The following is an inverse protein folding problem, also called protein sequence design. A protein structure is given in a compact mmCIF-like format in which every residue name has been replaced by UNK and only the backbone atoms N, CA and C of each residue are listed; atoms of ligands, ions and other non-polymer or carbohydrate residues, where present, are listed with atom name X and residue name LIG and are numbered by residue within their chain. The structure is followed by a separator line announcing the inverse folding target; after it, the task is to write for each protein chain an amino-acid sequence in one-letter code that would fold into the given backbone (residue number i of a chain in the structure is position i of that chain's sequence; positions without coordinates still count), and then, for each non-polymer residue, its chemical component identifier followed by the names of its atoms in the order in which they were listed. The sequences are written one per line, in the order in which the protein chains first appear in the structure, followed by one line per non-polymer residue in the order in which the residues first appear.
data_IF_368784750736
#
_entry.id   IF_368784750736
#
_cell.length_a   1.000
_cell.length_b   1.000
_cell.length_c   1.000
_cell.angle_alpha   90.00
_cell.angle_beta   90.00
_cell.angle_gamma   90.00
#
_symmetry.space_group_name_H-M   'P 1'
#
loop_
_entity.id
_entity.type
_entity.pdbx_description
1 polymer ?
#
# COMPACT_ATOMS: atom_id res chain seq x y z
N UNK A 1 -9.17 -12.47 45.18
CA UNK A 1 -8.60 -10.90 44.32
C UNK A 1 -9.05 -11.73 43.14
N UNK A 2 -9.42 -11.08 41.65
CA UNK A 2 -9.23 -11.58 40.50
C UNK A 2 -7.99 -10.36 40.08
N UNK A 3 -7.67 -11.17 39.19
CA UNK A 3 -6.20 -10.56 38.25
C UNK A 3 -6.98 -9.22 37.59
N UNK A 4 -6.39 -8.12 37.56
CA UNK A 4 -6.53 -7.24 36.52
C UNK A 4 -6.90 -7.75 35.01
N UNK A 5 -8.15 -7.20 34.49
CA UNK A 5 -8.04 -7.44 33.01
C UNK A 5 -7.38 -6.95 32.46
N UNK A 6 -6.82 -7.52 31.22
CA UNK A 6 -6.60 -6.89 30.04
C UNK A 6 -6.95 -7.51 28.70
N UNK A 7 -7.11 -6.26 28.10
CA UNK A 7 -7.15 -6.78 26.42
C UNK A 7 -6.41 -7.46 26.26
N UNK A 8 -4.86 -7.70 25.98
CA UNK A 8 -3.93 -8.17 25.14
C UNK A 8 -4.20 -9.73 25.77
N UNK A 9 -4.61 -10.11 26.85
CA UNK A 9 -4.83 -11.17 27.34
C UNK A 9 -6.13 -12.22 26.55
N UNK A 10 -6.76 -11.51 26.71
CA UNK A 10 -8.36 -11.35 26.26
C UNK A 10 -8.31 -12.09 24.96
N UNK A 11 -8.14 -10.72 23.90
CA UNK A 11 -7.57 -10.72 22.62
C UNK A 11 -6.68 -12.03 22.29
N UNK A 12 -5.80 -12.54 22.99
CA UNK A 12 -4.72 -13.65 23.12
C UNK A 12 -5.60 -15.18 23.00
N UNK A 13 -6.35 -14.85 24.04
CA UNK A 13 -7.10 -16.08 24.51
C UNK A 13 -8.52 -16.43 23.26
N UNK A 14 -8.91 -15.29 22.44
CA UNK A 14 -9.73 -16.05 21.50
C UNK A 14 -9.26 -15.84 20.19
N UNK A 15 -8.53 -15.16 19.64
CA UNK A 15 -8.16 -15.12 18.67
C UNK A 15 -7.20 -16.50 18.03
N UNK A 16 -7.83 -17.10 16.76
CA UNK A 16 -7.16 -18.21 16.27
C UNK A 16 -5.57 -17.91 16.09
N UNK A 17 -5.05 -19.05 16.57
CA UNK A 17 -3.49 -19.03 16.50
C UNK A 17 -3.43 -19.24 14.89
N UNK A 18 -2.76 -18.37 14.42
CA UNK A 18 -2.16 -18.67 12.77
C UNK A 18 -0.89 -18.41 12.83
N UNK A 19 0.06 -19.07 11.48
CA UNK A 19 1.29 -18.79 11.67
C UNK A 19 1.43 -16.98 10.67
N UNK A 20 2.96 -16.71 11.09
CA UNK A 20 2.56 -15.40 10.45
C UNK A 20 3.37 -15.27 9.14
N UNK A 21 2.18 -14.41 8.32
CA UNK A 21 2.24 -14.03 6.83
C UNK A 21 3.31 -13.74 6.70
N UNK A 22 4.12 -14.16 5.54
CA UNK A 22 5.43 -13.40 4.98
C UNK A 22 5.36 -11.79 4.96
N UNK A 23 4.20 -11.23 4.18
CA UNK A 23 4.12 -9.76 4.49
C UNK A 23 3.98 -8.94 5.45
N UNK A 24 4.21 -9.62 6.29
CA UNK A 24 3.86 -9.20 7.77
C UNK A 24 5.01 -7.60 8.47
N UNK A 25 6.10 -8.17 7.85
CA UNK A 25 7.16 -7.17 8.27
C UNK A 25 7.32 -5.96 6.88
N UNK A 26 6.72 -6.11 6.07
CA UNK A 26 6.28 -5.18 5.11
C UNK A 26 5.70 -4.13 5.62
N UNK A 27 4.10 -4.24 6.06
CA UNK A 27 2.79 -3.77 6.68
C UNK A 27 3.39 -2.67 7.37
N UNK A 28 3.39 -4.04 8.90
CA UNK A 28 3.43 -4.03 10.23
C UNK A 28 5.14 -3.31 10.44
N UNK A 29 5.48 -2.66 9.56
CA UNK A 29 7.26 -2.04 10.50
C UNK A 29 6.78 -1.49 11.68
N UNK A 30 8.05 -1.17 12.69
CA UNK A 30 7.69 0.14 13.37
C UNK A 30 7.82 1.24 12.53
N UNK A 31 8.84 1.77 11.48
CA UNK A 31 8.45 2.88 10.57
C UNK A 31 7.29 3.29 9.83
N UNK A 32 6.44 2.51 9.66
CA UNK A 32 5.05 2.76 8.80
C UNK A 32 4.22 3.97 9.27
N UNK A 33 3.75 4.48 8.04
CA UNK A 33 2.71 5.53 8.50
C UNK A 33 1.18 4.85 8.26
N UNK A 34 0.53 4.83 9.51
CA UNK A 34 -0.40 4.31 9.72
C UNK A 34 -1.31 3.75 8.79
N UNK A 35 -1.58 4.86 8.20
CA UNK A 35 -3.06 4.91 7.06
C UNK A 35 -2.24 4.30 5.70
N UNK A 36 -0.74 4.59 5.85
CA UNK A 36 -0.98 3.80 4.42
C UNK A 36 -0.30 2.22 4.76
N UNK A 37 0.04 1.85 5.77
CA UNK A 37 -0.32 0.40 6.31
C UNK A 37 -1.44 -0.38 6.12
N UNK A 38 -2.34 0.43 6.33
CA UNK A 38 -4.00 0.00 6.44
C UNK A 38 -4.25 -0.01 5.23
N UNK A 39 -4.04 1.03 4.22
CA UNK A 39 -4.12 0.75 2.83
C UNK A 39 -3.90 -0.41 2.02
N UNK A 40 -2.71 -0.43 2.37
CA UNK A 40 -1.41 -1.61 1.98
C UNK A 40 -1.97 -3.35 2.22
N UNK A 41 -2.18 -3.28 3.80
CA UNK A 41 -2.70 -3.99 4.19
C UNK A 41 -4.31 -4.79 3.49
N UNK A 42 -5.33 -3.90 3.00
CA UNK A 42 -6.13 -4.01 2.26
C UNK A 42 -5.95 -4.39 0.95
N UNK A 43 -4.90 -3.94 0.52
CA UNK A 43 -4.34 -4.25 -1.04
C UNK A 43 -4.01 -5.57 -1.63
N UNK A 44 -3.34 -5.97 0.05
CA UNK A 44 -3.12 -7.17 -0.08
C UNK A 44 -3.63 -8.53 0.23
N UNK A 45 -5.25 -7.93 1.09
CA UNK A 45 -6.00 -8.54 1.41
C UNK A 45 -7.21 -9.13 -0.08
N UNK A 46 -7.31 -8.04 -0.96
CA UNK A 46 -7.71 -7.52 -2.06
C UNK A 46 -9.36 -7.38 -1.45
N UNK A 47 -9.32 -6.83 -0.25
CA UNK A 47 -10.10 -6.27 0.60
C UNK A 47 -11.13 -5.13 -0.30
N UNK A 48 -10.17 -4.00 -1.22
CA UNK A 48 -10.87 -3.02 -2.17
C UNK A 48 -12.03 -3.19 -2.58
N UNK A 49 -13.00 -2.17 -2.56
CA UNK A 49 -14.29 -2.32 -3.36
C UNK A 49 -13.58 -1.78 -4.72
N UNK A 50 -12.95 -2.51 -5.59
CA UNK A 50 -13.02 -2.31 -7.19
C UNK A 50 -14.36 -2.80 -7.80
N UNK A 51 -14.54 -2.37 -8.98
CA UNK A 51 -15.50 -2.03 -9.79
C UNK A 51 -15.87 -3.80 -9.95
N UNK A 52 -14.82 -4.48 -10.15
CA UNK A 52 -15.52 -6.18 -10.37
C UNK A 52 -16.21 -6.42 -9.54
N UNK A 53 -16.10 -6.12 -7.71
CA UNK A 53 -16.74 -6.60 -7.11
C UNK A 53 -17.75 -5.75 -6.87
N UNK A 54 -18.16 -4.29 -7.43
CA UNK A 54 -19.39 -4.02 -7.03
C UNK A 54 -20.77 -4.36 -8.23
N UNK A 55 -19.41 -4.44 -9.53
CA UNK A 55 -20.65 -4.74 -10.51
C UNK A 55 -22.09 -6.08 -10.27
N UNK A 56 -21.41 -7.27 -9.68
CA UNK A 56 -22.25 -8.40 -9.31
C UNK A 56 -23.79 -7.69 -8.10
N UNK A 57 -22.99 -6.71 -7.46
CA UNK A 57 -23.99 -6.04 -6.57
C UNK A 57 -24.56 -5.21 -6.97
N UNK A 58 -24.45 -5.14 -8.50
CA UNK A 58 -25.60 -3.89 -9.06
C UNK A 58 -25.18 -1.98 -8.41
N UNK A 59 -24.26 -2.38 -7.87
CA UNK A 59 -23.73 -1.20 -7.46
C UNK A 59 -23.18 0.15 -8.94
N UNK A 60 -22.60 -0.82 -9.86
CA UNK A 60 -21.90 0.35 -11.36
C UNK A 60 -21.68 -0.73 -12.14
N UNK A 61 -22.21 -0.17 -13.29
CA UNK A 61 -22.80 -0.82 -14.60
C UNK A 61 -22.17 -1.61 -15.43
N UNK A 62 -20.45 -1.20 -14.98
CA UNK A 62 -19.27 -1.15 -15.68
C UNK A 62 -18.15 -1.51 -15.05
N UNK A 63 -17.49 -2.38 -15.40
CA UNK A 63 -16.00 -2.92 -14.79
C UNK A 63 -15.14 -1.84 -15.46
N UNK A 64 -15.27 -1.05 -16.31
CA UNK A 64 -13.97 -0.18 -17.08
C UNK A 64 -13.11 0.34 -16.17
N UNK A 65 -11.86 0.21 -16.49
CA UNK A 65 -11.12 0.90 -15.56
C UNK A 65 -11.39 2.56 -15.10
N UNK A 66 -10.79 3.29 -13.72
CA UNK A 66 -11.42 4.07 -13.57
C UNK A 66 -10.02 5.25 -14.07
N UNK A 67 -8.85 4.97 -14.22
CA UNK A 67 -8.11 5.90 -15.38
C UNK A 67 -8.57 5.40 -16.30
N UNK A 68 -9.93 5.35 -17.07
CA UNK A 68 -9.75 4.99 -18.74
C UNK A 68 -8.59 4.54 -19.66
N UNK A 69 -8.07 3.45 -19.04
CA UNK A 69 -6.75 2.86 -19.74
C UNK A 69 -7.19 2.00 -20.97
N UNK A 70 -8.61 1.52 -20.85
CA UNK A 70 -9.03 0.67 -22.28
C UNK A 70 -9.75 -0.73 -21.20
N UNK A 71 -8.88 -1.28 -20.24
CA UNK A 71 -8.78 -2.33 -19.50
C UNK A 71 -10.28 -2.57 -18.60
N UNK A 72 -10.40 -3.60 -18.05
CA UNK A 72 -11.92 -3.73 -16.63
C UNK A 72 -10.34 -3.67 -15.04
N UNK A 73 -11.22 -3.11 -14.65
CA UNK A 73 -11.15 -2.32 -13.03
C UNK A 73 -10.90 -4.11 -12.66
N UNK A 74 -9.56 -4.58 -11.24
CA UNK A 74 -9.97 -5.15 -10.35
C UNK A 74 -8.21 -4.89 -9.85
N UNK A 75 -8.12 -4.92 -8.58
CA UNK A 75 -7.08 -5.32 -7.47
C UNK A 75 -5.94 -5.30 -8.19
N UNK A 76 -5.59 -6.18 -9.29
CA UNK A 76 -4.34 -6.59 -9.37
C UNK A 76 -3.82 -5.02 -10.84
N UNK A 77 -4.65 -5.07 -11.62
CA UNK A 77 -5.17 -4.00 -12.93
C UNK A 77 -4.75 -2.51 -12.05
N UNK A 78 -5.54 -2.14 -10.98
CA UNK A 78 -5.64 -1.24 -10.83
C UNK A 78 -4.23 -0.68 -9.85
N UNK A 79 -3.55 -1.59 -9.16
CA UNK A 79 -2.48 -1.03 -8.53
C UNK A 79 -1.56 -1.29 -9.12
N UNK A 80 -1.28 -2.45 -10.28
CA UNK A 80 -0.21 -2.81 -10.62
C UNK A 80 -0.02 -3.30 -12.72
N UNK A 81 -0.84 -2.85 -13.17
CA UNK A 81 -0.95 -3.67 -14.34
C UNK A 81 -1.98 -2.08 -15.63
N UNK A 82 -2.12 -1.38 -14.69
CA UNK A 82 -2.89 -0.25 -15.34
C UNK A 82 -1.95 0.94 -16.07
N UNK A 83 -1.74 1.38 -16.84
CA UNK A 83 -0.84 2.33 -17.14
C UNK A 83 -0.34 3.87 -16.40
N UNK A 84 -1.42 4.34 -15.95
CA UNK A 84 -1.48 5.25 -14.87
C UNK A 84 -0.39 4.93 -13.62
N UNK A 85 -0.68 3.55 -12.86
CA UNK A 85 -0.40 3.54 -12.04
C UNK A 85 1.42 2.94 -12.14
N UNK A 86 1.55 2.25 -13.56
CA UNK A 86 2.39 1.92 -13.60
C UNK A 86 3.79 2.89 -13.80
N UNK A 87 3.17 4.18 -14.64
CA UNK A 87 3.94 5.51 -14.67
C UNK A 87 4.42 5.91 -12.69
N UNK A 88 3.92 6.04 -12.26
CA UNK A 88 3.71 6.21 -10.81
C UNK A 88 4.58 5.35 -10.23
N UNK A 89 4.69 4.10 -10.42
CA UNK A 89 6.03 2.95 -9.91
C UNK A 89 6.89 3.14 -10.63
N UNK A 90 7.18 3.38 -11.70
CA UNK A 90 8.20 3.01 -12.25
C UNK A 90 9.05 4.66 -12.24
N UNK A 91 8.24 5.56 -11.50
CA UNK A 91 9.25 6.88 -11.12
C UNK A 91 9.30 6.80 -9.47
N UNK A 92 8.48 6.42 -8.69
CA UNK A 92 8.72 6.22 -7.21
C UNK A 92 10.19 4.54 -6.96
N UNK A 93 9.95 3.78 -8.12
CA UNK A 93 11.54 2.94 -8.02
C UNK A 93 12.72 3.38 -9.08
N UNK A 94 12.42 4.19 -9.47
CA UNK A 94 13.56 5.42 -9.87
C UNK A 94 14.41 6.06 -9.18
N UNK A 95 13.86 6.40 -8.44
CA UNK A 95 14.48 6.99 -7.29
C UNK A 95 14.74 5.70 -5.88
N UNK A 96 15.00 4.54 -6.02
CA UNK A 96 15.12 3.36 -4.94
C UNK A 96 16.01 2.34 -5.55
N UNK A 97 16.60 2.48 -7.02
CA UNK A 97 17.57 1.54 -7.49
C UNK A 97 16.53 -0.12 -7.52
N UNK A 98 15.28 0.17 -8.04
CA UNK A 98 14.58 -1.25 -8.17
C UNK A 98 14.38 -1.07 -9.54
N UNK A 99 14.18 -2.40 -9.78
CA UNK A 99 13.93 -2.50 -11.52
C UNK A 99 12.63 -4.09 -11.22
N UNK A 100 12.05 -4.05 -10.59
CA UNK A 100 10.94 -5.52 -10.35
C UNK A 100 9.42 -5.08 -10.47
N UNK A 101 8.67 -6.03 -10.82
CA UNK A 101 7.43 -5.87 -11.10
C UNK A 101 6.86 -5.81 -9.30
N UNK A 102 5.74 -4.66 -9.27
CA UNK A 102 5.39 -4.77 -7.85
C UNK A 102 4.51 -5.29 -7.30
N UNK A 103 4.27 -6.57 -7.74
CA UNK A 103 3.51 -8.00 -7.71
C UNK A 103 4.41 -8.88 -6.58
N UNK A 104 6.01 -8.85 -7.78
CA UNK A 104 7.07 -9.81 -7.05
C UNK A 104 7.46 -9.02 -5.80
N UNK A 105 7.42 -7.63 -5.72
CA UNK A 105 8.23 -6.70 -5.00
C UNK A 105 8.13 -6.94 -3.55
N UNK A 106 6.59 -7.56 -3.08
CA UNK A 106 6.69 -8.03 -1.27
C UNK A 106 7.40 -9.20 -1.63
N UNK A 107 7.73 -10.77 -2.22
CA UNK A 107 8.18 -11.51 -1.79
C UNK A 107 9.71 -11.31 -2.04
N UNK A 108 10.41 -10.32 -2.85
CA UNK A 108 11.44 -9.94 -3.34
C UNK A 108 11.76 -9.13 -1.78
N UNK A 109 11.59 -8.30 -1.45
CA UNK A 109 11.34 -7.48 0.15
C UNK A 109 11.59 -8.79 1.34
N UNK A 110 10.81 -9.80 1.21
CA UNK A 110 10.37 -10.49 2.40
C UNK A 110 12.19 -11.30 2.10
N UNK A 111 12.76 -11.63 0.60
CA UNK A 111 13.87 -12.33 0.72
C UNK A 111 15.26 -11.51 0.75
N UNK A 112 15.20 -10.45 0.28
CA UNK A 112 16.47 -9.65 0.11
C UNK A 112 16.34 -8.72 1.58
N UNK A 113 15.92 -9.16 2.78
CA UNK A 113 16.02 -8.86 3.83
C UNK A 113 17.52 -8.18 4.40
N UNK A 114 18.69 -8.92 3.76
CA UNK A 114 20.14 -8.23 4.29
C UNK A 114 20.55 -7.19 3.13
N UNK A 115 19.97 -6.63 2.93
CA UNK A 115 20.47 -5.24 2.41
C UNK A 115 20.79 -4.17 3.33
N UNK A 116 21.27 -2.92 3.15
CA UNK A 116 21.44 -1.53 4.16
C UNK A 116 19.75 -1.49 4.70
N UNK A 117 19.91 -1.30 5.75
CA UNK A 117 18.66 -1.32 6.92
C UNK A 117 18.01 0.46 6.29
N UNK A 118 18.68 1.42 6.03
CA UNK A 118 18.10 2.53 5.22
C UNK A 118 17.51 2.35 4.00
N UNK A 119 18.42 1.55 3.17
CA UNK A 119 17.05 1.09 1.94
C UNK A 119 16.03 0.13 1.88
N UNK A 120 16.31 -0.52 3.05
CA UNK A 120 14.51 -1.63 3.28
C UNK A 120 13.58 -0.94 4.15
N UNK A 121 14.06 -0.06 4.82
CA UNK A 121 13.06 1.22 5.54
C UNK A 121 11.90 2.11 4.10
N UNK A 122 13.71 2.84 3.57
CA UNK A 122 12.62 3.50 2.37
C UNK A 122 12.27 2.74 1.13
N UNK A 123 12.43 1.48 0.99
CA UNK A 123 11.70 1.03 0.37
C UNK A 123 10.15 0.60 0.94
N UNK A 124 10.06 0.19 2.21
CA UNK A 124 8.51 -0.54 2.48
C UNK A 124 7.70 1.36 2.92
N UNK A 125 8.67 2.37 3.35
CA UNK A 125 7.60 3.36 3.12
C UNK A 125 7.26 3.82 2.11
N UNK A 126 8.18 3.91 0.65
CA UNK A 126 7.46 3.98 -0.44
C UNK A 126 6.42 2.81 -1.32
N UNK A 127 6.49 1.80 -0.80
CA UNK A 127 6.02 0.85 -1.08
C UNK A 127 4.40 1.19 -0.90
N UNK A 128 4.04 1.52 0.75
CA UNK A 128 3.04 1.45 1.16
C UNK A 128 2.67 2.68 0.47
N UNK A 129 2.87 3.97 0.80
CA UNK A 129 3.35 5.35 0.15
C UNK A 129 2.27 5.11 -0.73
N UNK A 130 2.95 4.84 -2.53
CA UNK A 130 2.13 4.49 -3.72
C UNK A 130 0.49 4.12 -3.82
N UNK A 131 0.74 2.81 -3.34
CA UNK A 131 -0.35 1.78 -2.79
C UNK A 131 -1.36 2.76 -2.41
N UNK A 132 -1.25 3.12 -1.38
CA UNK A 132 -1.84 4.57 -0.56
C UNK A 132 -2.61 5.45 -1.75
N UNK A 133 -1.82 6.32 -1.66
CA UNK A 133 -1.73 7.57 -3.05
C UNK A 133 -2.10 7.24 -4.35
N UNK A 134 -1.95 6.13 -4.75
CA UNK A 134 -2.99 5.41 -5.77
C UNK A 134 -4.51 5.14 -5.23
N UNK A 135 -4.17 4.39 -4.06
CA UNK A 135 -6.24 4.42 -3.89
C UNK A 135 -6.49 5.80 -3.55
N UNK A 136 -5.83 6.78 -3.23
CA UNK A 136 -6.89 7.92 -2.93
C UNK A 136 -6.85 8.47 -4.51
N UNK A 137 -6.07 8.21 -5.16
CA UNK A 137 -6.56 8.78 -6.89
C UNK A 137 -8.09 8.19 -7.04
N UNK A 138 -7.97 7.05 -7.17
CA UNK A 138 -9.20 6.54 -7.68
C UNK A 138 -10.11 6.98 -6.42
N UNK A 139 -10.47 7.36 -5.16
CA UNK A 139 -11.04 7.56 -4.63
C UNK A 139 -11.59 9.08 -5.24
N UNK A 140 -10.72 10.12 -5.43
CA UNK A 140 -10.81 11.30 -5.54
C UNK A 140 -11.64 11.45 -7.17
N UNK A 141 -11.25 10.10 -8.01
CA UNK A 141 -12.17 10.23 -9.74
C UNK A 141 -13.45 10.30 -9.01
N UNK A 142 -13.71 8.88 -8.42
CA UNK A 142 -14.89 8.03 -8.08
C UNK A 142 -16.03 8.71 -7.13
N UNK A 143 -15.40 9.46 -6.23
CA UNK A 143 -16.17 10.51 -5.34
C UNK A 143 -16.57 12.12 -5.56
N UNK A 144 -15.32 12.77 -5.57
CA UNK A 144 -15.05 14.07 -6.77
C UNK A 144 -14.78 14.70 -7.80
N UNK A 145 -15.19 13.42 -8.88
CA UNK A 145 -14.72 13.95 -10.13
C UNK A 145 -13.44 14.86 -10.40
N UNK A 146 -12.64 14.34 -9.27
CA UNK A 146 -11.37 15.26 -10.01
C UNK A 146 -9.84 14.67 -9.88
N UNK A 147 -9.19 15.05 -10.74
CA UNK A 147 -7.86 13.83 -11.63
C UNK A 147 -6.70 14.49 -11.75
N UNK A 148 -5.72 13.90 -10.43
CA UNK A 148 -4.44 14.19 -10.48
C UNK A 148 -3.54 13.81 -11.72
N UNK A 149 -2.92 14.36 -12.60
CA UNK A 149 -1.53 14.44 -13.01
C UNK A 149 -0.68 12.84 -12.31
N UNK A 150 0.05 12.19 -13.12
CA UNK A 150 0.84 11.55 -12.08
C UNK A 150 2.16 11.83 -11.55
N UNK A 151 2.72 13.00 -12.04
CA UNK A 151 3.52 13.70 -11.42
C UNK A 151 2.94 14.26 -10.07
N UNK A 152 1.88 14.92 -9.75
CA UNK A 152 1.61 15.34 -8.01
C UNK A 152 1.49 14.38 -7.63
N UNK A 153 0.73 12.98 -7.79
CA UNK A 153 0.59 11.83 -7.08
C UNK A 153 1.61 11.56 -6.40
N UNK A 154 3.28 11.26 -7.30
CA UNK A 154 4.66 11.09 -7.12
C UNK A 154 4.84 12.05 -6.22
N UNK A 155 4.59 13.20 -6.24
CA UNK A 155 5.05 14.49 -5.31
C UNK A 155 3.95 14.36 -4.37
N UNK A 156 3.58 13.96 -3.63
CA UNK A 156 2.39 13.46 -2.45
C UNK A 156 3.12 12.24 -1.94
N UNK A 157 3.67 11.28 -2.43
CA UNK A 157 4.45 10.34 -2.18
C UNK A 157 5.56 10.63 -2.19
N UNK A 158 6.36 11.08 -2.28
CA UNK A 158 7.84 12.13 -1.85
C UNK A 158 8.11 12.55 -0.72
N UNK A 159 6.73 13.84 -0.50
CA UNK A 159 6.87 14.25 0.58
C UNK A 159 6.69 13.58 2.12
N UNK A 160 5.31 12.68 1.73
CA UNK A 160 5.28 11.41 2.84
C UNK A 160 6.64 10.80 3.09
N UNK A 161 7.10 10.13 2.09
CA UNK A 161 8.25 9.50 2.49
C UNK A 161 9.48 10.35 2.99
N UNK A 162 10.02 11.86 2.62
CA UNK A 162 11.06 12.33 3.22
C UNK A 162 10.47 12.69 4.60
N UNK A 163 9.48 13.38 4.79
CA UNK A 163 8.79 13.79 6.15
C UNK A 163 8.80 12.71 6.93
N UNK A 164 8.71 11.36 6.60
CA UNK A 164 8.52 10.19 7.51
C UNK A 164 10.31 10.19 7.69
N UNK A 165 10.83 10.14 7.37
CA UNK A 165 12.27 9.80 7.30
C UNK A 165 13.39 10.85 7.76
N UNK A 166 13.12 11.89 7.64
CA UNK A 166 13.17 13.39 8.63
C UNK A 166 13.11 12.88 10.37
N UNK A 167 11.86 12.14 10.21
CA UNK A 167 11.60 12.24 11.69
C UNK A 167 12.20 11.10 12.53
N UNK A 168 12.45 9.65 11.69
CA UNK A 168 13.02 8.56 11.91
C UNK A 168 14.59 9.06 12.20
N UNK A 169 15.51 9.93 11.61
CA UNK A 169 16.77 10.59 11.79
C UNK A 169 16.70 11.49 12.95
N UNK A 170 15.69 11.84 13.63
CA UNK A 170 15.75 12.48 15.07
C UNK A 170 15.63 11.68 15.87
N UNK A 171 14.89 10.96 16.18
CA UNK A 171 14.82 9.50 16.85
C UNK A 171 16.00 8.89 17.23
N UNK A 172 17.39 9.50 16.41
CA UNK A 172 18.55 8.53 16.66
C UNK A 172 19.28 9.40 16.96
N UNK A 173 19.23 10.27 17.01
CA UNK A 173 19.93 11.30 18.38
C UNK A 173 19.42 11.37 19.54
#
# INVERSE_FOLDING_TARGET
MGQAFSTQKAWQAIRPQSAQVNWFQVVWHPNRIPKHAFCLWLSILGAHKTRDKLMPLGIVDMTACIFNCGDNENVAHLFFACPYSIHVWRKVLSFNDIFQSPLDEIQWMVDHSRRKVLSQKLRKLAFGATIYHIWMEINRRCFRNTFLPPEDVIREIQGDVAAKLSTIAQDRR
#
